data_IF_544940689771
#
_entry.id   IF_544940689771
#
_cell.length_a   1.000
_cell.length_b   1.000
_cell.length_c   1.000
_cell.angle_alpha   90.00
_cell.angle_beta   90.00
_cell.angle_gamma   90.00
#
_symmetry.space_group_name_H-M   'P 1'
#
loop_
_entity.id
_entity.type
_entity.pdbx_description
1 polymer ?
#
# COMPACT_ATOMS: atom_id res chain seq x y z
N UNK A 1 -15.72 -4.06 6.01
CA UNK A 1 -15.69 -2.36 5.67
C UNK A 1 -14.97 -1.60 6.01
N UNK A 2 -14.32 -1.36 7.36
CA UNK A 2 -13.60 -0.52 8.29
C UNK A 2 -12.33 -0.17 7.48
N UNK A 3 -11.99 -1.33 6.34
CA UNK A 3 -10.50 -1.22 6.07
C UNK A 3 -9.95 -0.47 5.00
N UNK A 4 -11.28 -0.84 4.34
CA UNK A 4 -11.62 0.02 2.93
C UNK A 4 -11.60 1.59 3.40
N UNK A 5 -12.83 1.97 3.90
CA UNK A 5 -13.04 2.98 4.56
C UNK A 5 -11.67 3.74 5.12
N UNK A 6 -10.87 3.46 5.84
CA UNK A 6 -9.44 3.76 6.03
C UNK A 6 -8.58 3.96 4.72
N UNK A 7 -8.60 3.70 4.31
CA UNK A 7 -7.80 3.50 2.80
C UNK A 7 -8.38 5.04 2.21
N UNK A 8 -9.66 5.12 1.64
CA UNK A 8 -10.82 5.76 1.08
C UNK A 8 -10.06 7.21 2.05
N UNK A 9 -10.12 7.20 3.28
CA UNK A 9 -9.65 8.46 3.73
C UNK A 9 -8.22 8.92 3.71
N UNK A 10 -7.25 7.75 3.93
CA UNK A 10 -5.99 8.76 3.46
C UNK A 10 -5.56 9.01 1.95
N UNK A 11 -6.67 8.16 0.77
CA UNK A 11 -6.83 8.73 -0.57
C UNK A 11 -7.33 10.20 -0.53
N UNK A 12 -8.59 10.31 0.28
CA UNK A 12 -9.22 11.50 -0.01
C UNK A 12 -8.33 12.84 0.58
N UNK A 13 -7.38 12.44 1.53
CA UNK A 13 -6.94 14.11 2.52
C UNK A 13 -5.10 14.03 1.68
N UNK A 14 -4.93 12.98 1.21
CA UNK A 14 -3.88 13.12 0.05
C UNK A 14 -3.79 13.68 -0.87
N UNK A 15 -5.00 13.95 -1.41
CA UNK A 15 -5.38 13.81 -2.82
C UNK A 15 -6.15 16.08 -2.36
N UNK A 16 -6.81 15.83 -1.42
CA UNK A 16 -6.95 17.48 -1.24
C UNK A 16 -6.06 18.31 -0.34
N UNK A 17 -5.12 17.67 -0.07
CA UNK A 17 -3.46 17.89 0.13
C UNK A 17 -2.63 18.47 -0.75
N UNK A 18 -2.58 17.76 -2.34
CA UNK A 18 -1.76 17.83 -3.32
C UNK A 18 -2.65 18.78 -3.93
N UNK A 19 -4.04 19.20 -4.46
CA UNK A 19 -5.29 19.56 -4.88
C UNK A 19 -4.63 21.61 -4.64
N UNK A 20 -4.54 21.36 -2.98
CA UNK A 20 -4.05 22.40 -2.35
C UNK A 20 -3.18 23.03 -2.65
N UNK A 21 -1.81 22.15 -3.14
CA UNK A 21 -0.50 22.53 -3.09
C UNK A 21 -0.90 22.84 -4.78
N UNK A 22 -1.56 22.53 -5.19
CA UNK A 22 -1.61 22.72 -7.04
C UNK A 22 -2.04 24.06 -7.21
N UNK A 23 -3.15 24.37 -6.22
CA UNK A 23 -3.85 25.69 -6.47
C UNK A 23 -2.88 26.79 -5.95
N UNK A 24 -1.79 26.44 -4.86
CA UNK A 24 -0.98 27.46 -4.69
C UNK A 24 0.22 27.55 -5.37
N UNK A 25 0.66 26.87 -6.15
CA UNK A 25 1.95 26.69 -7.24
C UNK A 25 0.96 27.61 -7.96
N UNK A 26 -0.32 27.23 -9.11
CA UNK A 26 -0.92 28.27 -9.49
C UNK A 26 -1.56 29.78 -9.23
N UNK A 27 -1.52 29.88 -8.23
CA UNK A 27 -1.41 31.31 -7.36
C UNK A 27 -0.22 32.18 -7.14
N UNK A 28 0.90 31.03 -7.43
CA UNK A 28 2.35 32.04 -6.92
C UNK A 28 2.47 32.41 -8.45
N UNK A 29 2.29 31.84 -9.26
CA UNK A 29 2.69 32.29 -10.31
C UNK A 29 1.16 33.01 -11.33
N UNK A 30 1.38 34.05 -10.90
CA UNK A 30 0.02 34.86 -11.63
C UNK A 30 -0.25 34.95 -13.03
N UNK A 31 -1.11 34.60 -13.64
CA UNK A 31 -1.77 34.94 -14.55
C UNK A 31 -1.32 35.86 -15.51
N UNK A 32 -0.02 35.58 -16.29
CA UNK A 32 0.02 36.87 -17.20
C UNK A 32 0.19 35.54 -18.57
N UNK A 33 -0.72 35.77 -19.54
CA UNK A 33 -1.01 36.60 -20.86
C UNK A 33 -0.17 36.67 -21.52
N UNK A 34 0.80 35.69 -21.72
CA UNK A 34 1.57 35.39 -23.01
C UNK A 34 0.53 35.26 -24.40
N UNK A 35 -0.71 35.40 -24.64
CA UNK A 35 -1.53 34.83 -25.63
C UNK A 35 -2.74 34.69 -25.57
N UNK A 36 -3.11 36.26 -24.67
CA UNK A 36 -4.42 36.87 -24.98
C UNK A 36 -4.37 38.07 -26.13
N UNK A 37 -3.08 37.87 -26.68
CA UNK A 37 -3.38 38.82 -27.83
C UNK A 37 -4.03 38.27 -29.31
N UNK A 38 -4.57 36.55 -29.03
CA UNK A 38 -5.44 36.17 -30.12
C UNK A 38 -6.74 35.91 -29.47
N UNK A 39 -7.23 36.15 -28.27
CA UNK A 39 -8.12 35.81 -27.62
C UNK A 39 -8.89 34.27 -27.23
N UNK A 40 -7.61 33.09 -26.90
CA UNK A 40 -7.04 31.86 -26.50
C UNK A 40 -6.62 31.96 -25.36
N UNK A 41 -7.64 30.89 -24.19
CA UNK A 41 -7.19 30.83 -23.16
C UNK A 41 -5.96 29.75 -23.64
N UNK A 42 -4.70 29.89 -23.82
CA UNK A 42 -4.04 28.69 -23.47
C UNK A 42 -3.08 28.24 -22.33
N UNK A 43 -3.02 26.79 -21.55
CA UNK A 43 -2.25 27.01 -20.82
C UNK A 43 -1.01 27.25 -20.62
N UNK A 44 -0.36 27.18 -19.47
CA UNK A 44 1.08 27.68 -19.41
C UNK A 44 1.91 26.00 -19.84
N UNK A 45 1.50 25.32 -19.33
CA UNK A 45 2.07 23.55 -19.33
C UNK A 45 2.87 23.54 -20.91
N UNK A 46 3.82 23.67 -20.97
CA UNK A 46 4.30 22.89 -22.46
C UNK A 46 5.25 24.29 -22.91
N UNK A 47 4.67 25.63 -22.43
CA UNK A 47 5.24 26.89 -22.72
C UNK A 47 6.59 27.20 -21.68
N UNK A 48 5.86 27.42 -20.66
CA UNK A 48 6.99 27.80 -19.41
C UNK A 48 8.24 26.74 -18.91
N UNK A 49 9.08 26.54 -19.36
CA UNK A 49 10.19 25.35 -18.53
C UNK A 49 9.62 25.25 -17.10
N UNK A 50 10.28 26.33 -16.24
CA UNK A 50 9.50 26.35 -15.11
C UNK A 50 8.95 25.95 -14.57
N UNK A 51 7.78 26.17 -14.83
CA UNK A 51 6.44 26.45 -14.81
C UNK A 51 6.23 24.41 -14.62
N UNK A 52 6.18 24.11 -15.81
CA UNK A 52 6.21 22.20 -16.59
C UNK A 52 7.23 21.62 -15.20
N UNK A 53 8.93 21.75 -15.35
CA UNK A 53 9.19 21.44 -13.98
C UNK A 53 8.56 21.34 -12.71
N UNK A 54 7.86 22.52 -12.19
CA UNK A 54 7.74 22.23 -10.99
C UNK A 54 6.02 21.42 -10.78
N UNK A 55 5.12 21.37 -12.10
CA UNK A 55 4.40 21.09 -11.97
C UNK A 55 4.59 19.37 -12.12
N UNK A 56 5.63 19.26 -12.72
CA UNK A 56 6.22 18.23 -12.62
C UNK A 56 7.12 16.90 -11.39
N UNK A 57 7.28 17.87 -10.63
CA UNK A 57 7.89 17.28 -9.16
C UNK A 57 6.65 17.67 -8.53
N UNK A 58 6.09 18.04 -8.82
CA UNK A 58 4.49 18.04 -7.94
C UNK A 58 3.69 16.87 -8.07
N UNK A 59 3.89 15.97 -9.00
CA UNK A 59 3.49 15.23 -9.82
C UNK A 59 3.54 14.16 -9.51
N UNK A 60 5.04 13.73 -9.30
CA UNK A 60 5.79 12.75 -8.94
C UNK A 60 5.53 12.65 -7.40
N UNK A 61 5.89 13.81 -6.74
CA UNK A 61 5.12 13.46 -5.27
C UNK A 61 4.17 13.41 -4.93
N UNK A 62 2.91 13.91 -5.74
CA UNK A 62 1.66 13.40 -5.32
C UNK A 62 1.55 11.64 -5.83
N UNK A 63 2.19 11.29 -6.63
CA UNK A 63 2.11 9.63 -7.29
C UNK A 63 2.58 9.45 -5.93
N UNK A 64 3.59 9.60 -5.50
CA UNK A 64 4.86 8.84 -4.55
C UNK A 64 4.07 8.95 -3.02
N UNK A 65 3.26 10.42 -2.72
CA UNK A 65 2.50 9.86 -1.50
C UNK A 65 1.32 8.85 -2.22
N UNK A 66 0.41 8.88 -2.84
CA UNK A 66 -0.80 7.93 -2.72
C UNK A 66 0.24 6.35 -3.22
N UNK A 67 1.05 6.21 -3.48
CA UNK A 67 1.73 5.12 -3.88
C UNK A 67 2.60 4.32 -2.27
N UNK A 68 2.57 5.70 -1.07
CA UNK A 68 2.73 5.37 0.44
C UNK A 68 1.78 4.89 0.94
N UNK A 69 -0.01 5.49 0.33
CA UNK A 69 -0.80 5.21 1.11
C UNK A 69 -1.25 4.26 0.88
N UNK A 70 -1.23 3.23 -0.26
CA UNK A 70 -1.26 1.96 -0.95
C UNK A 70 -0.44 1.17 0.08
N UNK A 71 1.00 1.58 0.10
CA UNK A 71 1.69 0.58 0.56
C UNK A 71 1.98 0.11 1.90
N UNK A 72 1.55 1.44 3.28
CA UNK A 72 1.25 1.61 4.42
C UNK A 72 -0.33 0.93 4.59
N UNK A 73 -1.05 0.81 3.42
CA UNK A 73 -2.32 -0.28 4.06
C UNK A 73 -2.16 -1.41 3.70
N UNK A 74 -1.41 -2.34 3.14
CA UNK A 74 -0.67 -3.38 2.17
C UNK A 74 -0.18 -3.85 3.79
N UNK A 75 0.09 -3.64 4.46
CA UNK A 75 1.13 -4.12 5.63
C UNK A 75 0.50 -3.84 6.89
N UNK A 76 -0.98 -3.72 7.38
CA UNK A 76 -1.47 -3.50 7.94
C UNK A 76 -2.81 -4.70 7.92
N UNK A 77 -3.03 -5.09 8.97
CA UNK A 77 -4.14 -6.35 9.85
C UNK A 77 -5.07 -5.77 9.08
N UNK A 78 -6.04 -6.46 8.02
CA UNK A 78 -7.66 -5.66 7.60
C UNK A 78 -8.60 -5.84 8.82
N UNK A 79 -8.29 -6.08 9.97
CA UNK A 79 -9.47 -6.35 11.24
C UNK A 79 -9.09 -5.41 11.74
N UNK A 80 -7.77 -5.66 12.66
CA UNK A 80 -7.21 -4.81 13.67
C UNK A 80 -6.84 -3.18 13.31
N UNK A 81 -6.86 -3.21 12.11
CA UNK A 81 -5.80 -1.94 11.28
C UNK A 81 -4.61 -1.67 11.71
N UNK A 82 -3.96 -2.33 12.49
CA UNK A 82 -2.61 -2.08 13.13
C UNK A 82 -1.79 -2.78 11.99
N UNK A 83 -0.35 -2.34 11.89
CA UNK A 83 1.02 -2.49 11.17
C UNK A 83 0.99 -3.72 11.70
N UNK A 84 1.70 -4.87 10.90
CA UNK A 84 1.95 -6.05 10.90
C UNK A 84 3.57 -5.79 11.29
N UNK A 85 3.73 -7.25 12.55
CA UNK A 85 5.12 -7.05 12.57
C UNK A 85 5.86 -8.68 12.46
N UNK A 86 6.85 -8.95 13.09
CA UNK A 86 7.62 -9.78 12.85
C UNK A 86 7.67 -10.51 11.88
N UNK A 87 8.68 -9.93 10.32
CA UNK A 87 8.89 -10.71 9.48
C UNK A 87 10.02 -12.17 9.81
N UNK A 88 9.26 -13.01 9.54
CA UNK A 88 9.83 -14.58 9.59
C UNK A 88 10.15 -15.79 8.23
N UNK A 89 11.25 -15.09 8.33
CA UNK A 89 11.35 -15.96 7.00
C UNK A 89 11.07 -17.97 6.77
N UNK A 90 10.08 -17.99 6.31
CA UNK A 90 9.84 -19.46 6.05
C UNK A 90 10.75 -20.24 4.86
N UNK A 91 10.26 -21.31 4.77
CA UNK A 91 11.54 -21.92 3.24
C UNK A 91 12.75 -21.60 3.26
N UNK A 92 13.64 -22.42 2.72
CA UNK A 92 15.21 -22.35 2.62
C UNK A 92 15.59 -22.11 0.55
N UNK A 93 16.67 -21.72 0.27
CA UNK A 93 16.97 -21.50 -0.78
C UNK A 93 17.33 -22.87 -1.39
N UNK A 94 18.27 -23.74 -0.44
CA UNK A 94 19.30 -24.91 -0.83
C UNK A 94 17.91 -25.86 -0.66
N UNK A 95 16.71 -26.04 -0.07
CA UNK A 95 16.05 -27.13 -0.15
C UNK A 95 14.26 -26.59 -0.65
N UNK A 96 14.32 -25.67 -1.63
CA UNK A 96 13.42 -25.31 -2.48
C UNK A 96 12.54 -26.05 -2.60
N UNK A 97 12.92 -27.49 -3.43
CA UNK A 97 11.92 -28.36 -4.08
C UNK A 97 11.06 -29.29 -2.44
N UNK A 98 11.89 -28.87 -1.59
CA UNK A 98 11.39 -29.80 -0.53
C UNK A 98 10.78 -29.13 0.59
N UNK A 99 11.00 -27.72 1.11
CA UNK A 99 10.31 -26.87 2.20
C UNK A 99 9.53 -25.92 1.60
N UNK A 100 9.92 -25.52 -0.10
CA UNK A 100 9.38 -24.56 -0.75
C UNK A 100 10.04 -23.42 -0.83
N UNK A 101 9.77 -22.37 -1.53
CA UNK A 101 10.28 -20.98 -1.50
C UNK A 101 10.52 -19.90 -0.12
N UNK A 102 11.74 -19.39 -0.46
CA UNK A 102 11.88 -18.48 0.95
C UNK A 102 10.68 -17.13 0.71
N UNK A 103 9.54 -17.47 1.60
CA UNK A 103 8.68 -16.35 2.19
C UNK A 103 8.87 -15.70 3.20
N UNK A 104 8.66 -14.42 3.12
CA UNK A 104 8.48 -13.62 4.47
C UNK A 104 7.15 -13.16 4.65
N UNK A 105 6.40 -14.38 6.11
CA UNK A 105 5.35 -13.98 6.61
C UNK A 105 5.43 -12.86 7.87
N UNK A 106 4.59 -12.20 7.23
CA UNK A 106 4.31 -11.33 8.65
C UNK A 106 3.09 -11.36 9.58
N UNK A 107 3.01 -11.58 10.80
CA UNK A 107 1.99 -11.56 12.01
C UNK A 107 1.09 -10.47 12.44
N UNK A 108 -0.27 -10.59 12.47
CA UNK A 108 -0.70 -9.87 13.15
C UNK A 108 -0.68 -10.07 15.35
N UNK A 109 -0.08 -9.48 15.74
CA UNK A 109 0.37 -9.43 16.98
C UNK A 109 -0.93 -9.80 18.22
N UNK A 110 -1.95 -9.84 17.20
CA UNK A 110 -3.44 -10.15 17.83
C UNK A 110 -3.84 -11.31 17.50
N UNK A 111 -3.72 -12.09 16.52
CA UNK A 111 -3.79 -13.47 16.30
C UNK A 111 -4.78 -13.40 15.30
N UNK A 112 -5.18 -12.10 14.46
CA UNK A 112 -6.34 -12.17 13.23
C UNK A 112 -5.50 -12.46 12.14
N UNK A 113 -4.59 -13.01 11.74
CA UNK A 113 -3.97 -13.82 10.27
C UNK A 113 -2.53 -13.11 10.09
N UNK A 114 -2.33 -13.63 8.90
CA UNK A 114 -0.84 -13.32 8.26
C UNK A 114 -0.96 -12.94 7.11
N UNK A 115 0.20 -12.14 6.54
CA UNK A 115 0.18 -12.12 5.79
C UNK A 115 1.57 -12.19 4.76
N UNK A 116 1.29 -13.52 3.88
CA UNK A 116 2.59 -14.12 2.87
C UNK A 116 3.22 -12.88 2.01
N UNK A 117 4.26 -13.19 1.92
CA UNK A 117 5.23 -12.67 0.63
C UNK A 117 6.33 -13.06 0.41
N UNK A 118 6.26 -12.67 -1.09
CA UNK A 118 7.68 -13.95 -1.36
C UNK A 118 9.19 -12.87 -0.97
N UNK A 119 10.01 -13.67 -0.35
CA UNK A 119 11.24 -12.85 -0.21
C UNK A 119 12.35 -12.35 -1.90
N UNK A 120 11.96 -12.98 -2.63
CA UNK A 120 11.95 -12.71 -4.41
C UNK A 120 11.51 -13.30 -4.86
N UNK A 121 10.86 -12.29 -5.80
CA UNK A 121 9.50 -12.68 -6.86
C UNK A 121 10.67 -12.92 -8.15
N UNK A 122 10.82 -14.26 -8.19
CA UNK A 122 11.32 -15.22 -9.69
C UNK A 122 10.67 -15.05 -10.39
N UNK A 123 9.26 -15.38 -10.09
CA UNK A 123 8.39 -16.06 -11.30
C UNK A 123 7.53 -15.08 -10.97
N UNK A 124 7.10 -14.10 -12.27
CA UNK A 124 5.59 -13.43 -12.29
C UNK A 124 5.68 -12.66 -11.17
N UNK A 125 4.40 -11.76 -10.98
CA UNK A 125 4.10 -10.83 -10.07
C UNK A 125 3.32 -11.55 -8.99
N UNK A 126 4.10 -12.17 -8.12
CA UNK A 126 2.99 -12.96 -7.11
C UNK A 126 2.62 -12.08 -6.38
N UNK A 127 1.03 -11.66 -6.09
CA UNK A 127 0.61 -10.52 -4.63
C UNK A 127 0.49 -11.30 -3.68
N UNK A 128 0.77 -10.63 -2.60
CA UNK A 128 1.18 -11.05 -1.26
C UNK A 128 -0.74 -11.63 -0.75
N UNK A 129 -0.25 -13.03 -0.74
CA UNK A 129 -1.60 -13.70 0.24
C UNK A 129 -2.14 -13.42 1.68
N UNK A 130 -3.16 -13.04 1.96
CA UNK A 130 -4.09 -12.74 3.27
C UNK A 130 -4.58 -14.39 3.85
N UNK A 131 -3.92 -14.70 4.73
CA UNK A 131 -4.76 -15.79 4.94
C UNK A 131 -5.25 -15.09 7.15
N UNK A 132 -6.08 -15.43 6.60
CA UNK A 132 -7.13 -15.16 7.79
C UNK A 132 -6.43 -16.41 8.84
N UNK A 133 -6.08 -16.15 10.48
CA UNK A 133 -6.00 -17.49 11.16
C UNK A 133 -7.45 -17.41 11.55
N UNK A 134 -7.81 -18.32 12.15
CA UNK A 134 -8.83 -18.99 12.90
C UNK A 134 -8.34 -19.04 14.45
N UNK A 135 -8.93 -18.55 15.61
CA UNK A 135 -8.61 -18.99 16.62
C UNK A 135 -7.66 -20.26 17.20
N UNK A 136 -6.49 -19.85 16.79
CA UNK A 136 -5.24 -21.07 17.50
C UNK A 136 -5.96 -22.24 18.45
N UNK A 137 -6.18 -21.49 19.31
CA UNK A 137 -6.75 -22.51 20.40
C UNK A 137 -8.17 -23.25 20.14
N UNK A 138 -9.33 -22.99 19.35
CA UNK A 138 -10.04 -23.68 18.84
C UNK A 138 -9.52 -24.98 18.04
N UNK A 139 -8.42 -24.59 17.01
CA UNK A 139 -8.17 -26.12 16.89
C UNK A 139 -7.33 -27.25 17.99
N UNK A 140 -6.75 -26.45 18.85
CA UNK A 140 -5.76 -27.10 19.71
C UNK A 140 -6.61 -27.97 20.86
N UNK A 141 -7.61 -26.98 21.06
CA UNK A 141 -8.67 -27.86 21.79
C UNK A 141 -10.07 -28.90 21.21
N UNK A 142 -9.78 -28.53 20.15
CA UNK A 142 -10.77 -29.90 19.17
C UNK A 142 -9.84 -30.78 19.00
N UNK A 143 -8.19 -30.86 18.41
CA UNK A 143 -7.41 -31.71 18.66
C UNK A 143 -7.25 -32.50 20.09
N UNK A 144 -7.36 -31.94 21.07
CA UNK A 144 -7.32 -32.63 22.37
C UNK A 144 -8.81 -33.38 22.99
N UNK A 145 -9.71 -33.15 22.32
CA UNK A 145 -10.59 -33.34 22.67
C UNK A 145 -11.27 -34.74 22.32
N UNK A 146 -10.07 -35.10 20.72
CA UNK A 146 -10.04 -35.82 19.51
C UNK A 146 -9.29 -37.50 20.60
N UNK A 147 -8.09 -36.72 21.10
CA UNK A 147 -7.86 -37.64 22.38
C UNK A 147 -8.06 -38.06 23.05
N UNK A 148 -8.95 -37.80 24.15
CA UNK A 148 -9.62 -38.00 24.84
C UNK A 148 -10.97 -39.09 24.75
N UNK A 149 -11.02 -39.09 23.13
CA UNK A 149 -12.43 -39.87 22.95
C UNK A 149 -11.81 -41.13 22.43
N UNK A 150 -10.59 -41.16 22.23
CA UNK A 150 -9.57 -42.40 21.72
C UNK A 150 -9.10 -43.28 22.85
N UNK A 151 -9.27 -42.76 24.01
CA UNK A 151 -8.21 -43.04 24.85
C UNK A 151 -9.77 -43.90 25.55
#
# INVERSE_FOLDING_TARGET
MRYWGLLAGKLGVSTAISYGLLALINSLWSPQIYLIKYGWKTSRFGFDLAYTLVVGVWFLITVGLLYLCVWDQRYRCRVCLRRLRMPITTGSWGRMLLVGRPRIEYICAYGHGTLKQEELQISGLENPEWTESGDPWQELCASLKDIDERS
#
